data_IF_714941017908
#
_entry.id   IF_714941017908
#
_cell.length_a   1.000
_cell.length_b   1.000
_cell.length_c   1.000
_cell.angle_alpha   90.00
_cell.angle_beta   90.00
_cell.angle_gamma   90.00
#
_symmetry.space_group_name_H-M   'P 1'
#
loop_
_entity.id
_entity.type
_entity.pdbx_description
1 polymer ?
#
# COMPACT_ATOMS: atom_id res chain seq x y z
N UNK A 1 -53.71 -43.24 -33.50
CA UNK A 1 -53.66 -42.23 -31.96
C UNK A 1 -51.91 -41.35 -33.07
N UNK A 2 -51.35 -40.31 -33.48
CA UNK A 2 -49.89 -39.86 -34.00
C UNK A 2 -49.31 -39.76 -32.65
N UNK A 3 -47.81 -40.55 -33.18
CA UNK A 3 -46.73 -41.04 -32.30
C UNK A 3 -46.14 -39.83 -32.01
N UNK A 4 -46.38 -39.42 -30.43
CA UNK A 4 -45.53 -38.04 -30.24
C UNK A 4 -43.66 -38.76 -29.86
N UNK A 5 -43.31 -38.67 -31.20
CA UNK A 5 -41.45 -38.15 -30.76
C UNK A 5 -41.31 -37.46 -30.13
N UNK A 6 -40.83 -37.56 -28.84
CA UNK A 6 -39.80 -36.50 -27.85
C UNK A 6 -39.29 -35.19 -28.90
N UNK A 7 -39.64 -33.79 -28.81
CA UNK A 7 -39.13 -33.35 -29.78
C UNK A 7 -37.23 -33.23 -28.78
N UNK A 8 -36.56 -33.17 -29.55
CA UNK A 8 -35.23 -33.42 -28.96
C UNK A 8 -35.06 -31.97 -28.77
N UNK A 9 -34.78 -31.65 -27.09
CA UNK A 9 -34.48 -30.23 -26.82
C UNK A 9 -33.06 -29.97 -27.59
N UNK A 10 -32.21 -30.36 -28.22
CA UNK A 10 -30.91 -29.20 -28.76
C UNK A 10 -30.80 -29.48 -30.53
N UNK A 11 -31.88 -28.34 -30.52
CA UNK A 11 -31.51 -27.86 -32.09
C UNK A 11 -30.10 -26.70 -31.89
N UNK A 12 -29.77 -26.74 -33.51
CA UNK A 12 -28.44 -25.82 -33.35
C UNK A 12 -28.32 -24.45 -33.11
N UNK A 13 -29.63 -23.86 -32.38
CA UNK A 13 -30.50 -22.61 -32.24
C UNK A 13 -29.75 -22.30 -30.84
N UNK A 14 -30.49 -23.74 -29.81
CA UNK A 14 -29.80 -23.33 -29.13
C UNK A 14 -28.25 -23.53 -28.26
N UNK A 15 -27.73 -24.29 -29.30
CA UNK A 15 -26.34 -24.48 -28.73
C UNK A 15 -25.52 -23.07 -29.35
N UNK A 16 -26.08 -22.17 -30.31
CA UNK A 16 -25.54 -20.81 -30.77
C UNK A 16 -26.28 -20.09 -29.86
N UNK A 17 -27.37 -20.08 -28.96
CA UNK A 17 -27.52 -19.44 -28.17
C UNK A 17 -26.80 -19.23 -26.59
N UNK A 18 -26.28 -20.75 -25.95
CA UNK A 18 -25.53 -21.07 -24.92
C UNK A 18 -24.18 -20.69 -25.49
N UNK A 19 -23.94 -20.32 -26.54
CA UNK A 19 -22.75 -20.02 -27.06
C UNK A 19 -21.94 -18.83 -26.60
N UNK A 20 -22.98 -17.95 -26.98
CA UNK A 20 -23.71 -16.67 -27.29
C UNK A 20 -23.50 -15.85 -25.51
N UNK A 21 -24.60 -16.73 -24.58
CA UNK A 21 -24.48 -16.42 -23.43
C UNK A 21 -22.51 -16.58 -22.94
N UNK A 22 -22.53 -18.13 -22.86
CA UNK A 22 -21.23 -18.30 -22.34
C UNK A 22 -20.11 -16.74 -22.64
N UNK A 23 -20.59 -16.77 -23.94
CA UNK A 23 -18.99 -15.66 -24.90
C UNK A 23 -19.48 -14.32 -23.95
N UNK A 24 -21.02 -13.97 -23.20
CA UNK A 24 -21.18 -12.26 -22.62
C UNK A 24 -20.56 -12.67 -21.36
N UNK A 25 -20.89 -13.80 -20.99
CA UNK A 25 -20.43 -14.08 -18.94
C UNK A 25 -18.99 -13.89 -19.00
N UNK A 26 -18.44 -14.36 -20.30
CA UNK A 26 -16.62 -14.37 -20.13
C UNK A 26 -16.45 -12.93 -20.52
N UNK A 27 -16.91 -12.15 -21.13
CA UNK A 27 -17.07 -10.81 -21.45
C UNK A 27 -17.09 -9.93 -20.37
N UNK A 28 -17.97 -10.14 -19.70
CA UNK A 28 -18.83 -9.67 -18.55
C UNK A 28 -17.35 -9.99 -17.09
N UNK A 29 -16.89 -11.21 -17.23
CA UNK A 29 -15.87 -11.59 -16.15
C UNK A 29 -14.72 -11.01 -16.43
N UNK A 30 -13.81 -10.65 -17.59
CA UNK A 30 -12.94 -10.21 -17.99
C UNK A 30 -13.10 -8.42 -17.43
N UNK A 31 -13.63 -7.72 -17.82
CA UNK A 31 -14.26 -6.44 -17.22
C UNK A 31 -14.49 -6.56 -15.84
N UNK A 32 -14.78 -6.96 -15.20
CA UNK A 32 -14.90 -7.26 -13.76
C UNK A 32 -13.23 -7.27 -13.42
N UNK A 33 -12.40 -8.54 -13.89
CA UNK A 33 -10.96 -8.17 -13.19
C UNK A 33 -10.30 -7.36 -14.04
N UNK A 34 -10.61 -6.56 -14.65
CA UNK A 34 -9.78 -5.55 -15.23
C UNK A 34 -10.14 -4.40 -14.16
N UNK A 35 -11.28 -4.10 -13.73
CA UNK A 35 -11.99 -2.91 -12.71
C UNK A 35 -11.65 -3.04 -11.16
N UNK A 36 -11.01 -4.71 -10.94
CA UNK A 36 -10.50 -5.16 -9.64
C UNK A 36 -9.00 -4.66 -9.92
N UNK A 37 -8.32 -4.73 -10.89
CA UNK A 37 -7.10 -4.27 -11.11
C UNK A 37 -6.65 -2.89 -10.64
N UNK A 38 -7.63 -1.96 -11.27
CA UNK A 38 -7.38 -0.61 -11.33
C UNK A 38 -7.88 0.02 -10.15
N UNK A 39 -8.82 -0.76 -9.78
CA UNK A 39 -9.18 -0.79 -8.28
C UNK A 39 -7.69 -0.85 -7.15
N UNK A 40 -7.18 -1.68 -7.31
CA UNK A 40 -5.77 -2.48 -6.37
C UNK A 40 -4.58 -1.21 -7.03
N UNK A 41 -4.40 -1.06 -8.14
CA UNK A 41 -3.11 0.10 -8.43
C UNK A 41 -3.68 1.37 -8.01
N UNK A 42 -5.13 2.06 -7.96
CA UNK A 42 -5.92 3.56 -7.38
C UNK A 42 -4.98 3.32 -5.76
N UNK A 43 -5.40 2.06 -5.25
CA UNK A 43 -5.03 1.84 -3.73
C UNK A 43 -3.63 1.90 -3.15
N UNK A 44 -3.24 1.45 -4.00
CA UNK A 44 -1.42 1.20 -3.98
C UNK A 44 -1.12 2.56 -4.18
N UNK A 45 -1.26 3.05 -5.38
CA UNK A 45 -0.57 4.34 -5.33
C UNK A 45 -1.20 5.45 -4.55
N UNK A 46 -2.31 5.69 -3.80
CA UNK A 46 -2.87 6.09 -2.70
C UNK A 46 -1.86 5.75 -1.28
N UNK A 47 -1.39 4.86 -0.87
CA UNK A 47 -0.69 4.05 -0.12
C UNK A 47 1.17 4.84 -0.10
N UNK A 48 1.38 4.55 -1.35
CA UNK A 48 2.35 4.91 -1.73
C UNK A 48 2.74 6.70 -1.80
N UNK A 49 1.92 7.47 -1.89
CA UNK A 49 1.95 8.96 -1.99
C UNK A 49 1.87 9.37 -0.42
N UNK A 50 0.83 9.02 0.39
CA UNK A 50 0.62 8.90 1.96
C UNK A 50 1.60 8.34 2.58
N UNK A 51 2.44 7.62 2.27
CA UNK A 51 3.95 6.90 2.75
C UNK A 51 5.19 8.24 2.49
N UNK A 52 4.96 8.71 1.46
CA UNK A 52 6.10 9.82 0.88
C UNK A 52 6.11 10.68 1.94
N UNK A 53 4.92 11.47 1.49
CA UNK A 53 4.76 12.60 2.94
C UNK A 53 4.93 12.47 4.53
N UNK A 54 4.32 11.36 5.05
CA UNK A 54 4.58 11.03 5.95
C UNK A 54 6.25 10.74 6.47
N UNK A 55 7.06 10.15 5.23
CA UNK A 55 8.31 9.42 5.78
C UNK A 55 9.46 11.03 5.51
N UNK A 56 8.50 12.23 4.68
CA UNK A 56 9.89 13.37 4.93
C UNK A 56 9.45 14.19 6.54
N UNK A 57 8.11 14.05 6.63
CA UNK A 57 8.07 14.79 8.03
C UNK A 57 8.60 14.14 8.90
N UNK A 58 8.28 12.69 9.29
CA UNK A 58 9.24 11.93 10.32
C UNK A 58 11.08 12.46 10.14
N UNK A 59 11.58 12.18 9.24
CA UNK A 59 12.65 12.58 8.67
C UNK A 59 13.05 13.73 9.01
N UNK A 60 12.45 14.84 9.30
CA UNK A 60 12.04 16.21 9.48
C UNK A 60 12.60 16.52 11.63
N UNK A 61 11.22 15.66 11.57
CA UNK A 61 11.57 15.13 13.22
C UNK A 61 12.90 15.10 13.92
N UNK A 62 12.82 13.72 13.61
CA UNK A 62 14.55 12.72 13.60
C UNK A 62 15.74 13.69 13.66
N UNK A 63 15.75 14.80 12.52
CA UNK A 63 17.18 15.64 12.25
C UNK A 63 16.88 16.97 13.86
N UNK A 64 15.92 17.31 13.52
CA UNK A 64 15.21 18.15 14.58
C UNK A 64 15.73 17.57 16.24
N UNK A 65 15.17 16.60 16.23
CA UNK A 65 15.11 16.04 17.49
C UNK A 65 16.93 15.95 17.87
N UNK A 66 17.73 15.20 16.93
CA UNK A 66 19.15 15.01 16.69
C UNK A 66 19.87 16.55 17.14
N UNK A 67 19.92 17.14 16.61
CA UNK A 67 20.09 18.66 16.94
C UNK A 67 19.90 19.18 17.97
N UNK A 68 18.68 19.05 18.31
CA UNK A 68 18.07 19.66 19.82
C UNK A 68 19.03 19.05 20.85
N UNK A 69 19.03 17.54 20.62
CA UNK A 69 19.98 16.17 21.82
C UNK A 69 21.45 16.81 21.79
N UNK A 70 22.21 17.24 20.36
CA UNK A 70 23.28 17.50 20.63
C UNK A 70 23.57 19.21 21.50
N UNK A 71 22.88 20.32 21.14
CA UNK A 71 22.77 21.02 21.95
C UNK A 71 22.74 21.13 23.57
N UNK A 72 21.57 20.40 24.08
CA UNK A 72 21.39 19.95 24.80
C UNK A 72 22.58 19.28 25.65
N UNK A 73 23.29 18.15 25.33
CA UNK A 73 24.37 17.82 25.71
C UNK A 73 25.53 18.79 25.77
N UNK A 74 25.60 19.74 24.68
CA UNK A 74 26.82 20.52 24.84
C UNK A 74 26.59 21.75 25.71
N UNK A 75 25.10 21.89 26.18
CA UNK A 75 24.76 23.02 27.74
C UNK A 75 25.14 22.11 28.68
N UNK A 76 25.04 20.91 28.91
CA UNK A 76 25.20 19.75 29.99
C UNK A 76 26.54 19.82 29.78
N UNK A 77 27.65 19.90 29.28
CA UNK A 77 28.97 19.79 29.51
C UNK A 77 29.46 20.82 29.83
N UNK A 78 29.05 22.22 29.48
CA UNK A 78 29.38 23.47 29.83
C UNK A 78 28.78 24.13 30.93
N UNK A 79 28.02 23.98 32.06
CA UNK A 79 27.07 24.26 32.74
C UNK A 79 27.42 23.12 33.76
N UNK A 80 28.33 22.27 33.93
CA UNK A 80 29.12 21.26 34.74
C UNK A 80 30.28 22.08 35.78
N UNK A 81 29.68 23.21 36.40
CA UNK A 81 30.78 24.26 37.38
C UNK A 81 31.03 24.03 38.67
N UNK A 82 30.16 22.60 38.66
CA UNK A 82 30.48 21.95 40.29
C UNK A 82 29.74 23.12 41.51
N UNK A 83 28.32 24.05 40.80
CA UNK A 83 27.68 24.28 41.56
C UNK A 83 26.39 23.72 41.89
N UNK A 84 25.57 24.12 42.63
CA UNK A 84 24.21 23.90 42.85
C UNK A 84 23.46 24.51 41.59
N UNK A 85 23.22 25.24 41.25
CA UNK A 85 22.65 25.79 40.03
C UNK A 85 22.96 25.26 38.77
N UNK A 86 24.10 24.96 38.42
CA UNK A 86 24.67 24.35 37.27
C UNK A 86 24.20 22.70 37.59
N UNK A 87 24.23 21.50 38.62
CA UNK A 87 23.14 20.50 38.68
C UNK A 87 21.77 21.04 38.39
N UNK A 88 21.10 21.88 38.83
CA UNK A 88 19.65 21.68 38.21
C UNK A 88 19.48 22.22 37.32
N UNK A 89 20.58 22.97 36.46
CA UNK A 89 20.63 23.30 35.13
C UNK A 89 20.90 21.69 33.99
N UNK A 90 21.69 20.92 34.28
CA UNK A 90 22.02 19.89 34.12
C UNK A 90 21.04 18.42 33.99
N UNK A 91 20.13 18.64 35.17
CA UNK A 91 19.24 17.97 35.21
C UNK A 91 18.04 18.48 34.41
N UNK A 92 17.84 19.49 34.08
CA UNK A 92 16.91 19.75 33.43
C UNK A 92 17.21 19.92 31.44
N UNK A 93 18.42 19.65 31.78
CA UNK A 93 19.33 19.92 30.08
C UNK A 93 18.89 18.03 29.57
N UNK A 94 19.33 17.06 30.69
CA UNK A 94 19.20 15.69 30.68
C UNK A 94 17.89 15.50 30.45
N UNK A 95 16.80 15.90 31.12
CA UNK A 95 15.46 16.08 31.11
C UNK A 95 14.83 16.30 29.15
N UNK A 96 15.34 16.89 28.89
CA UNK A 96 15.19 17.16 27.08
C UNK A 96 16.13 16.22 26.31
N UNK A 97 17.01 16.18 26.43
CA UNK A 97 17.87 14.85 25.95
C UNK A 97 17.07 13.54 26.07
N UNK A 98 16.41 13.04 27.11
CA UNK A 98 15.58 11.90 27.05
C UNK A 98 14.39 12.08 26.45
N UNK A 99 13.75 13.04 26.65
CA UNK A 99 12.45 13.54 25.66
C UNK A 99 12.21 13.24 24.16
N UNK A 100 13.96 13.67 23.70
CA UNK A 100 14.25 13.68 22.38
C UNK A 100 14.67 12.54 22.22
N UNK A 101 15.20 11.92 22.70
CA UNK A 101 15.49 10.43 22.51
C UNK A 101 14.16 9.61 22.22
N UNK A 102 13.29 9.92 23.35
CA UNK A 102 11.80 9.12 23.12
C UNK A 102 11.46 8.94 21.87
N UNK A 103 11.33 11.16 21.50
CA UNK A 103 10.41 10.94 20.04
C UNK A 103 12.00 10.95 18.59
N UNK A 104 13.03 10.44 18.70
CA UNK A 104 13.83 10.37 18.05
C UNK A 104 13.51 8.53 17.88
N UNK A 105 13.13 7.93 18.78
CA UNK A 105 12.78 6.62 18.84
C UNK A 105 11.10 6.10 18.18
N UNK A 106 10.46 7.44 18.95
CA UNK A 106 8.93 6.87 17.59
C UNK A 106 9.40 7.16 16.87
N UNK A 107 9.94 8.27 16.17
CA UNK A 107 10.02 8.82 14.68
C UNK A 107 10.58 8.01 13.56
N UNK A 108 11.46 7.09 14.22
CA UNK A 108 12.32 5.90 13.84
C UNK A 108 11.09 4.46 13.54
N UNK A 109 10.19 3.99 14.70
CA UNK A 109 9.74 3.60 14.68
C UNK A 109 8.69 3.72 13.43
N UNK A 110 7.65 4.90 13.94
CA UNK A 110 6.64 5.63 12.67
C UNK A 110 7.35 5.23 10.95
N UNK A 111 8.75 5.67 10.96
CA UNK A 111 9.29 5.62 10.02
C UNK A 111 9.64 3.98 8.81
N UNK A 112 9.93 3.02 10.08
CA UNK A 112 9.63 1.62 9.37
C UNK A 112 8.59 1.10 9.21
N UNK A 113 7.13 1.62 9.56
CA UNK A 113 5.95 1.47 9.30
C UNK A 113 5.52 2.02 8.23
N UNK A 114 6.19 3.04 7.41
CA UNK A 114 6.01 3.68 6.59
C UNK A 114 6.64 3.31 5.10
N UNK A 115 7.56 2.59 5.52
CA UNK A 115 8.75 1.49 4.73
C UNK A 115 7.60 0.17 4.64
N UNK A 116 7.44 -0.22 5.43
CA UNK A 116 6.46 -1.60 5.41
C UNK A 116 5.32 -1.42 4.60
N UNK A 117 4.41 -0.26 4.64
CA UNK A 117 2.90 0.45 4.36
C UNK A 117 3.44 0.52 2.56
N UNK A 118 5.17 1.02 2.18
CA UNK A 118 5.38 1.38 0.97
C UNK A 118 5.15 0.18 0.35
N UNK A 119 6.17 -0.95 0.48
CA UNK A 119 6.51 -2.28 0.00
C UNK A 119 5.58 -2.77 -0.16
N UNK A 120 4.08 -3.01 0.97
CA UNK A 120 3.01 -3.75 0.71
C UNK A 120 1.96 -3.18 -0.74
N UNK A 121 2.40 -1.67 -1.03
CA UNK A 121 1.67 -0.75 -1.81
C UNK A 121 2.04 -1.16 -3.08
N UNK A 122 3.23 -1.25 -3.45
CA UNK A 122 4.42 -1.94 -4.38
C UNK A 122 4.08 -3.62 -4.62
N UNK A 123 4.05 -4.26 -4.21
CA UNK A 123 3.08 -5.56 -4.06
C UNK A 123 2.10 -5.85 -4.83
N UNK A 124 0.86 -4.83 -4.47
CA UNK A 124 0.03 -4.65 -4.33
C UNK A 124 -0.30 -4.44 -6.07
N UNK A 125 1.06 -3.23 -6.57
CA UNK A 125 1.01 -2.54 -8.04
C UNK A 125 1.31 -3.86 -8.81
N UNK A 126 2.98 -5.02 -8.40
CA UNK A 126 2.94 -6.10 -9.17
C UNK A 126 1.68 -6.98 -9.58
N UNK A 127 0.83 -7.39 -8.47
CA UNK A 127 -0.12 -8.05 -8.60
C UNK A 127 -1.57 -7.53 -9.11
N UNK A 128 -1.77 -6.06 -9.26
CA UNK A 128 -2.27 -5.57 -10.50
C UNK A 128 -2.11 -5.71 -11.52
N UNK A 129 -0.64 -5.26 -11.98
CA UNK A 129 -0.24 -5.41 -12.96
C UNK A 129 -0.40 -6.81 -13.58
N UNK A 130 -0.24 -8.25 -12.83
CA UNK A 130 -0.07 -9.27 -13.38
C UNK A 130 -1.72 -9.94 -13.36
N UNK A 131 -2.53 -9.25 -12.53
CA UNK A 131 -4.32 -9.65 -12.84
C UNK A 131 -4.74 -9.05 -14.27
N UNK A 132 -3.98 -8.01 -14.63
CA UNK A 132 -4.27 -7.48 -15.76
C UNK A 132 -3.79 -7.86 -17.26
N UNK A 133 -2.58 -8.45 -17.20
CA UNK A 133 -1.73 -9.14 -18.17
C UNK A 133 -2.96 -10.60 -18.01
N UNK A 134 -3.14 -11.35 -17.03
CA UNK A 134 -3.48 -12.39 -17.36
C UNK A 134 -5.08 -12.00 -17.90
N UNK A 135 -5.89 -11.26 -17.74
CA UNK A 135 -7.43 -10.75 -18.32
C UNK A 135 -7.11 -10.37 -19.96
N UNK A 136 -6.10 -9.40 -20.09
CA UNK A 136 -5.54 -9.24 -21.74
C UNK A 136 -5.39 -10.88 -22.43
N UNK A 137 -4.83 -11.48 -21.67
CA UNK A 137 -4.24 -13.03 -22.40
C UNK A 137 -5.72 -14.13 -22.67
N UNK A 138 -6.24 -13.61 -22.03
CA UNK A 138 -7.92 -14.49 -21.50
C UNK A 138 -8.46 -13.77 -22.72
N UNK A 139 -8.74 -12.71 -22.91
CA UNK A 139 -9.50 -11.66 -23.91
C UNK A 139 -8.84 -12.13 -25.27
N UNK A 140 -7.50 -12.24 -25.12
CA UNK A 140 -6.70 -12.40 -26.51
C UNK A 140 -7.07 -13.79 -27.12
N UNK A 141 -7.29 -14.94 -26.07
CA UNK A 141 -7.43 -16.19 -26.44
C UNK A 141 -9.00 -16.32 -26.92
N UNK A 142 -9.88 -15.45 -26.54
CA UNK A 142 -11.45 -15.61 -26.54
C UNK A 142 -11.29 -14.72 -28.45
N UNK A 143 -10.85 -13.82 -28.77
CA UNK A 143 -11.07 -13.52 -29.63
C UNK A 143 -10.29 -14.21 -31.26
N UNK A 144 -9.11 -15.23 -30.58
CA UNK A 144 -8.97 -15.82 -31.42
C UNK A 144 -9.24 -16.99 -31.55
N UNK A 145 -10.62 -17.03 -31.15
CA UNK A 145 -12.07 -18.97 -31.22
C UNK A 145 -13.02 -18.36 -32.32
N UNK A 146 -12.94 -17.03 -31.80
CA UNK A 146 -14.27 -16.31 -32.94
C UNK A 146 -13.83 -16.29 -34.62
#
# INVERSE_FOLDING_TARGET
>A
MPDRTPAEPYTDSGLNAAVQAHARTRAESVLLSLADADQLENHAHMLIARSKRKTVVAAVVLGGAILVSASLLFVCYHAYDGTQDGMIRGNWAMLGVLLSLGGSNFAWAWLSQQRRIREVGLKLLARAEYQRRRALLEKGKAEAVE
#
